data_IF_449182381641
#
_entry.id   IF_449182381641
#
_cell.length_a   1.000
_cell.length_b   1.000
_cell.length_c   1.000
_cell.angle_alpha   90.00
_cell.angle_beta   90.00
_cell.angle_gamma   90.00
#
_symmetry.space_group_name_H-M   'P 1'
#
loop_
_entity.id
_entity.type
_entity.pdbx_description
1 polymer ?
#
# COMPACT_ATOMS: atom_id res chain seq x y z
N UNK A 1 14.61 -19.75 -6.85
CA UNK A 1 13.99 -18.77 -6.72
C UNK A 1 13.38 -18.57 -5.63
N UNK A 2 13.49 -17.30 -4.39
CA UNK A 2 13.21 -17.59 -3.42
C UNK A 2 12.09 -16.56 -3.79
N UNK A 3 10.50 -17.16 -3.41
CA UNK A 3 9.39 -16.45 -3.79
C UNK A 3 8.74 -16.07 -2.46
N UNK A 4 7.81 -15.66 -2.14
CA UNK A 4 6.79 -15.21 -1.28
C UNK A 4 5.70 -14.77 -1.21
N UNK A 5 4.20 -14.78 -0.07
CA UNK A 5 3.53 -13.95 -0.80
C UNK A 5 2.96 -13.16 -0.10
N UNK A 6 1.80 -12.44 -0.89
CA UNK A 6 1.61 -10.68 -0.45
C UNK A 6 0.50 -11.11 0.48
N UNK A 7 0.13 -10.09 1.38
CA UNK A 7 -0.64 -10.12 2.07
C UNK A 7 -1.36 -8.74 1.81
N UNK A 8 -2.24 -8.18 2.44
CA UNK A 8 -2.77 -6.33 2.43
C UNK A 8 -3.88 -5.88 3.70
N UNK A 9 -3.99 -5.23 4.34
CA UNK A 9 -4.53 -4.67 4.94
C UNK A 9 -5.06 -3.37 4.44
N UNK A 10 -5.78 -2.91 3.44
CA UNK A 10 -6.20 -1.87 3.03
C UNK A 10 -7.12 -1.15 3.75
N UNK A 11 -7.40 -0.09 4.31
CA UNK A 11 -8.43 0.99 4.82
C UNK A 11 -9.19 1.63 4.43
N UNK A 12 -10.93 1.28 4.71
CA UNK A 12 -11.88 2.82 4.18
C UNK A 12 -12.29 2.72 5.38
N UNK A 13 -13.14 3.59 4.93
CA UNK A 13 -14.43 4.69 5.70
C UNK A 13 -15.60 3.68 5.06
N UNK A 14 -17.15 3.64 5.97
CA UNK A 14 -17.91 3.52 5.62
C UNK A 14 -18.81 4.88 6.23
N UNK A 15 -19.51 5.50 5.18
CA UNK A 15 -20.45 7.10 5.61
C UNK A 15 -21.55 6.54 5.20
N UNK A 16 -22.57 7.13 5.69
CA UNK A 16 -24.40 6.89 5.43
C UNK A 16 -24.17 8.33 4.75
N UNK A 17 -25.67 8.30 4.17
CA UNK A 17 -26.41 9.06 3.21
C UNK A 17 -26.27 10.73 3.28
N UNK A 18 -26.49 10.97 4.53
CA UNK A 18 -25.89 12.24 5.42
C UNK A 18 -24.74 12.48 5.69
N UNK A 19 -23.84 11.87 5.00
CA UNK A 19 -21.87 12.04 4.79
C UNK A 19 -21.60 11.81 6.56
N UNK A 20 -21.98 11.53 7.52
CA UNK A 20 -21.46 10.85 8.69
C UNK A 20 -21.31 9.32 8.55
N UNK A 21 -19.57 9.75 9.21
CA UNK A 21 -18.82 8.58 9.34
C UNK A 21 -19.38 7.43 9.79
N UNK A 22 -19.59 6.03 9.72
CA UNK A 22 -19.70 5.12 10.70
C UNK A 22 -18.57 4.45 11.02
N UNK A 23 -18.16 4.08 12.01
CA UNK A 23 -16.98 3.98 12.99
C UNK A 23 -17.46 1.80 13.08
N UNK A 24 -16.07 1.60 12.81
CA UNK A 24 -15.98 0.56 12.36
C UNK A 24 -16.29 -0.58 13.59
N UNK A 25 -15.78 0.00 15.16
CA UNK A 25 -16.26 -0.56 16.51
C UNK A 25 -17.73 -1.06 16.27
N UNK A 26 -18.44 -0.01 15.71
CA UNK A 26 -19.85 -0.17 16.00
C UNK A 26 -20.29 -1.15 14.68
N UNK A 27 -19.76 -1.99 13.82
CA UNK A 27 -20.36 -2.99 13.31
C UNK A 27 -19.97 -4.45 14.46
N UNK A 28 -21.18 -4.55 13.22
CA UNK A 28 -21.45 -6.08 14.61
C UNK A 28 -21.66 -7.42 13.57
N UNK A 29 -21.16 -6.97 12.27
CA UNK A 29 -21.74 -8.43 11.21
C UNK A 29 -20.30 -8.45 10.88
N UNK A 30 -19.24 -8.94 11.61
CA UNK A 30 -17.63 -8.80 11.49
C UNK A 30 -18.07 -10.62 11.27
N UNK A 31 -18.53 -11.34 11.96
CA UNK A 31 -19.10 -13.07 11.62
C UNK A 31 -18.98 -13.73 10.42
N UNK A 32 -19.75 -12.93 9.43
CA UNK A 32 -20.25 -13.35 8.10
C UNK A 32 -18.97 -13.04 7.28
N UNK A 33 -17.92 -12.50 7.56
CA UNK A 33 -16.72 -11.99 6.73
C UNK A 33 -15.38 -12.71 6.95
N UNK A 34 -15.96 -13.83 7.99
CA UNK A 34 -14.97 -14.66 9.02
C UNK A 34 -13.63 -13.46 9.68
N UNK A 35 -12.24 -13.67 8.44
CA UNK A 35 -11.26 -12.59 9.33
C UNK A 35 -10.82 -11.48 7.69
N UNK A 36 -12.40 -11.72 6.90
CA UNK A 36 -11.90 -10.80 5.60
C UNK A 36 -11.94 -9.14 5.96
N UNK A 37 -12.45 -8.62 6.57
CA UNK A 37 -12.81 -7.44 7.36
C UNK A 37 -12.23 -7.27 8.74
N UNK A 38 -11.38 -6.15 9.20
CA UNK A 38 -10.91 -5.73 10.12
C UNK A 38 -11.44 -4.49 10.79
N UNK A 39 -10.32 -4.13 11.72
CA UNK A 39 -10.30 -2.76 12.85
C UNK A 39 -9.01 -2.12 12.32
N UNK A 40 -9.06 -0.61 12.43
CA UNK A 40 -7.96 0.07 12.56
C UNK A 40 -8.05 1.77 12.92
N UNK A 41 -7.42 2.21 13.41
CA UNK A 41 -7.51 3.55 13.77
C UNK A 41 -8.29 4.03 14.91
N UNK A 42 -8.01 2.68 16.02
CA UNK A 42 -8.62 1.97 17.35
C UNK A 42 -9.97 2.10 16.85
N UNK A 43 -10.36 1.39 16.26
CA UNK A 43 -11.55 1.00 15.53
C UNK A 43 -12.31 2.18 14.79
N UNK A 44 -12.03 2.80 14.16
CA UNK A 44 -12.72 4.36 13.49
C UNK A 44 -12.81 3.81 11.96
N UNK A 45 -11.74 3.12 11.51
CA UNK A 45 -11.48 2.93 10.46
C UNK A 45 -11.76 0.98 10.27
N UNK A 46 -12.33 0.63 8.79
CA UNK A 46 -12.25 -0.67 8.46
C UNK A 46 -11.06 -1.11 7.52
N UNK A 47 -10.55 -2.41 7.36
CA UNK A 47 -9.75 -2.78 7.13
C UNK A 47 -10.47 -4.19 5.90
N UNK A 48 -9.94 -4.43 4.47
CA UNK A 48 -10.24 -5.10 3.59
C UNK A 48 -8.84 -6.39 4.52
N UNK A 49 -9.20 -7.62 4.48
CA UNK A 49 -7.94 -9.05 4.64
C UNK A 49 -8.56 -9.68 3.86
N UNK A 50 -8.06 -9.33 2.07
CA UNK A 50 -7.55 -10.07 1.40
C UNK A 50 -6.97 -12.10 1.45
N UNK A 51 -7.57 -12.68 0.97
CA UNK A 51 -7.27 -14.41 1.11
C UNK A 51 -5.34 -13.77 0.77
N UNK A 52 -4.49 -14.48 1.42
CA UNK A 52 -2.36 -13.99 0.57
C UNK A 52 -2.66 -14.73 -0.17
N UNK A 53 -1.51 -14.14 -1.49
CA UNK A 53 -1.09 -14.98 -2.34
C UNK A 53 0.39 -14.49 -3.38
N UNK A 54 0.67 -14.88 -3.89
CA UNK A 54 1.91 -15.25 -4.13
C UNK A 54 1.89 -14.34 -5.69
N UNK A 55 0.82 -14.46 -6.10
CA UNK A 55 0.19 -13.60 -7.68
C UNK A 55 -0.30 -12.35 -7.27
N UNK A 56 0.27 -10.99 -7.35
CA UNK A 56 -0.33 -9.93 -7.32
C UNK A 56 -1.59 -9.27 -7.82
N UNK A 57 -2.01 -10.12 -8.81
CA UNK A 57 -2.99 -9.71 -9.15
C UNK A 57 -4.25 -10.71 -8.34
N UNK A 58 -3.82 -11.91 -8.02
CA UNK A 58 -4.88 -12.73 -7.26
C UNK A 58 -4.92 -12.24 -5.95
N UNK A 59 -4.70 -11.01 -5.10
CA UNK A 59 -5.04 -10.08 -4.51
C UNK A 59 -5.91 -9.38 -4.48
N UNK A 60 -5.84 -8.98 -5.79
CA UNK A 60 -7.14 -7.68 -6.26
C UNK A 60 -8.06 -8.31 -6.62
N UNK A 61 -8.34 -9.44 -7.20
CA UNK A 61 -9.39 -10.16 -7.31
C UNK A 61 -9.96 -10.86 -6.18
N UNK A 62 -8.88 -11.12 -4.97
CA UNK A 62 -9.53 -11.41 -3.81
C UNK A 62 -10.02 -10.12 -2.86
N UNK A 63 -9.58 -8.67 -2.94
CA UNK A 63 -10.21 -7.67 -2.51
C UNK A 63 -11.63 -7.37 -2.89
N UNK A 64 -12.16 -8.22 -4.77
CA UNK A 64 -13.08 -7.88 -5.65
C UNK A 64 -14.25 -8.61 -4.44
N UNK A 65 -13.46 -9.90 -4.38
CA UNK A 65 -14.28 -10.87 -3.67
C UNK A 65 -15.32 -10.44 -2.54
N UNK A 66 -13.93 -9.54 -1.56
CA UNK A 66 -14.57 -8.99 -0.30
C UNK A 66 -15.90 -8.34 -0.58
N UNK A 67 -15.47 -7.20 -1.55
CA UNK A 67 -16.38 -5.94 -1.95
C UNK A 67 -17.87 -7.08 -2.11
N UNK A 68 -18.04 -8.08 -3.09
CA UNK A 68 -19.34 -8.85 -4.22
C UNK A 68 -19.80 -9.00 -2.57
N UNK A 69 -18.92 -9.50 -0.98
CA UNK A 69 -19.71 -10.17 -0.25
C UNK A 69 -20.56 -8.64 0.81
N UNK A 70 -19.61 -8.09 0.32
CA UNK A 70 -20.16 -6.54 1.44
C UNK A 70 -21.00 -5.73 0.83
N UNK A 71 -21.55 -6.02 -0.51
CA UNK A 71 -22.59 -5.21 -1.23
C UNK A 71 -24.19 -5.83 -0.67
N UNK A 72 -24.15 -7.34 -0.06
CA UNK A 72 -24.88 -7.84 1.05
C UNK A 72 -25.55 -7.16 2.01
N UNK A 73 -24.84 -5.95 2.82
CA UNK A 73 -24.60 -5.81 3.68
C UNK A 73 -25.15 -4.52 3.95
N UNK A 74 -26.76 -3.81 4.51
CA UNK A 74 -27.01 -2.39 4.55
C UNK A 74 -25.90 -1.79 5.20
N UNK A 75 -25.15 -2.18 6.09
CA UNK A 75 -24.07 -1.54 6.66
C UNK A 75 -23.40 -0.76 5.75
N UNK A 76 -22.78 -1.37 4.60
CA UNK A 76 -22.03 -1.05 3.85
C UNK A 76 -22.58 -0.37 2.81
N UNK A 77 -23.89 -0.88 2.35
CA UNK A 77 -24.59 0.09 1.60
C UNK A 77 -25.42 1.18 1.46
N UNK A 78 -26.29 1.50 2.93
CA UNK A 78 -26.63 2.51 3.12
C UNK A 78 -25.80 3.44 3.36
N UNK A 79 -25.32 3.79 2.21
CA UNK A 79 -24.75 5.43 2.01
C UNK A 79 -23.42 4.94 0.97
N UNK A 80 -22.09 5.34 1.28
CA UNK A 80 -20.83 5.07 0.53
C UNK A 80 -19.40 4.82 1.13
N UNK A 81 -19.02 3.46 0.92
CA UNK A 81 -17.54 3.16 1.37
C UNK A 81 -16.62 4.41 0.59
N UNK A 82 -15.68 4.81 1.61
CA UNK A 82 -14.86 5.50 1.17
C UNK A 82 -13.47 5.38 1.14
N UNK A 83 -11.49 5.21 0.38
CA UNK A 83 -10.73 4.84 0.41
C UNK A 83 -9.81 5.65 -0.34
N UNK A 84 -10.46 7.34 0.34
CA UNK A 84 -9.65 8.59 -0.09
C UNK A 84 -8.16 8.95 1.19
N UNK A 85 -7.99 9.48 0.92
CA UNK A 85 -6.82 10.54 1.47
C UNK A 85 -7.22 11.36 2.49
N UNK A 86 -7.98 11.04 3.57
CA UNK A 86 -8.96 12.06 4.48
C UNK A 86 -8.69 12.22 5.50
N UNK A 87 -7.89 13.11 6.58
CA UNK A 87 -8.33 12.62 7.85
C UNK A 87 -10.07 12.73 8.38
N UNK A 88 -9.89 11.12 8.99
CA UNK A 88 -11.36 10.84 9.60
C UNK A 88 -11.83 12.36 10.54
N UNK A 89 -12.93 12.43 10.96
CA UNK A 89 -13.61 13.03 12.40
C UNK A 89 -12.50 13.10 13.77
N UNK A 90 -11.97 11.91 13.65
CA UNK A 90 -10.99 11.76 14.92
C UNK A 90 -9.17 11.90 13.98
N UNK A 91 -9.43 12.44 13.11
CA UNK A 91 -8.06 12.68 12.83
C UNK A 91 -6.81 11.15 12.59
N UNK A 92 -7.64 10.14 12.65
CA UNK A 92 -6.97 9.27 12.19
C UNK A 92 -7.06 9.36 10.28
N UNK A 93 -5.67 8.88 10.05
CA UNK A 93 -4.93 8.63 8.80
C UNK A 93 -5.19 7.98 8.10
N UNK A 94 -5.58 7.68 6.93
CA UNK A 94 -6.05 6.21 6.28
C UNK A 94 -4.73 5.43 5.59
N UNK A 95 -4.37 4.82 5.31
CA UNK A 95 -3.07 3.56 5.42
C UNK A 95 -4.01 1.94 4.19
N UNK A 96 -2.91 1.88 3.61
CA UNK A 96 -3.06 0.98 3.03
C UNK A 96 -1.80 -0.23 3.10
N UNK A 97 -1.72 -0.90 4.17
CA UNK A 97 -0.37 -1.82 4.56
C UNK A 97 -0.54 -3.37 3.96
N UNK A 98 0.83 -3.29 3.20
CA UNK A 98 0.82 -4.49 2.36
C UNK A 98 2.11 -5.77 3.13
N UNK A 99 1.51 -6.97 3.44
CA UNK A 99 2.11 -7.78 4.22
C UNK A 99 3.23 -9.05 2.65
N UNK A 100 4.80 -8.98 3.44
CA UNK A 100 5.24 -9.43 2.87
C UNK A 100 5.71 -11.00 3.47
N UNK A 101 4.81 -12.15 3.41
CA UNK A 101 5.14 -13.39 4.02
C UNK A 101 5.97 -14.52 3.43
N UNK A 102 6.07 -15.45 4.23
CA UNK A 102 7.18 -16.25 4.00
C UNK A 102 8.70 -17.01 4.73
N UNK A 103 8.73 -17.88 4.35
CA UNK A 103 10.13 -18.34 5.16
C UNK A 103 11.69 -17.23 4.73
N UNK A 104 11.58 -16.93 4.02
CA UNK A 104 12.69 -16.28 2.99
C UNK A 104 12.37 -14.64 3.82
N UNK A 105 10.91 -14.09 3.84
CA UNK A 105 11.04 -12.92 4.41
C UNK A 105 11.29 -12.57 6.03
N UNK A 106 10.77 -14.40 6.51
CA UNK A 106 11.03 -14.30 7.95
C UNK A 106 12.45 -13.90 8.39
N UNK A 107 13.49 -14.78 8.00
CA UNK A 107 14.86 -14.93 7.77
C UNK A 107 15.75 -13.66 7.41
N UNK A 108 15.18 -12.82 6.48
CA UNK A 108 15.72 -11.32 6.48
C UNK A 108 15.24 -10.39 7.68
N UNK A 109 14.24 -10.65 7.86
CA UNK A 109 13.50 -10.27 9.42
C UNK A 109 13.81 -11.22 10.39
N UNK A 110 14.37 -11.99 11.22
CA UNK A 110 15.03 -12.44 12.22
C UNK A 110 16.29 -12.54 12.29
N UNK A 111 17.25 -12.10 11.35
CA UNK A 111 18.48 -11.78 11.23
C UNK A 111 18.31 -10.19 11.70
N UNK A 112 17.49 -9.50 11.85
CA UNK A 112 17.21 -7.94 12.26
C UNK A 112 16.98 -7.91 13.77
N UNK A 113 16.67 -9.19 14.53
CA UNK A 113 16.09 -9.24 15.64
C UNK A 113 17.47 -9.58 16.63
N UNK A 114 18.62 -10.25 15.79
CA UNK A 114 19.69 -11.25 16.79
C UNK A 114 20.85 -9.59 16.75
N UNK A 115 20.44 -8.98 17.22
CA UNK A 115 21.48 -7.47 16.98
C UNK A 115 22.74 -7.66 15.67
N UNK A 116 21.97 -7.98 14.32
CA UNK A 116 22.06 -7.43 13.12
C UNK A 116 21.24 -6.70 12.68
N UNK A 117 22.03 -4.76 12.76
CA UNK A 117 20.66 -4.25 12.30
C UNK A 117 20.69 -4.39 10.56
N UNK A 118 19.83 -5.53 10.24
CA UNK A 118 19.78 -5.38 9.06
C UNK A 118 18.40 -4.69 7.97
N UNK A 119 17.73 -3.84 8.62
CA UNK A 119 17.01 -3.21 7.95
C UNK A 119 17.57 -2.37 6.10
N UNK A 120 18.54 -2.73 6.10
CA UNK A 120 18.41 -2.43 4.78
C UNK A 120 18.03 -2.81 3.78
N UNK A 121 16.92 -3.83 3.73
CA UNK A 121 15.75 -4.17 2.69
C UNK A 121 14.91 -3.04 3.28
N UNK A 122 14.38 -2.55 3.94
CA UNK A 122 13.76 -1.01 4.77
C UNK A 122 13.80 -0.28 3.31
N UNK A 123 15.13 0.33 3.52
CA UNK A 123 15.89 1.35 2.47
C UNK A 123 15.70 0.55 1.06
N UNK A 124 15.46 -0.30 0.51
CA UNK A 124 15.33 -1.05 -0.61
C UNK A 124 14.00 -0.69 -1.15
N UNK A 125 13.03 -1.27 -0.17
CA UNK A 125 11.64 -0.96 -0.14
C UNK A 125 11.11 0.31 -0.36
N UNK A 126 11.81 1.24 0.44
CA UNK A 126 11.71 2.94 0.67
C UNK A 126 11.94 3.33 -0.52
N UNK A 127 13.30 3.10 -1.23
CA UNK A 127 13.70 3.91 -2.27
C UNK A 127 12.98 3.70 -3.88
N UNK A 128 12.31 2.30 -4.08
CA UNK A 128 12.20 1.94 -5.41
C UNK A 128 10.31 1.39 -4.92
N UNK A 129 10.05 1.08 -3.80
CA UNK A 129 8.47 0.90 -3.57
C UNK A 129 7.74 2.24 -2.94
N UNK A 130 8.20 2.48 -1.76
CA UNK A 130 7.62 3.66 -1.13
C UNK A 130 7.82 5.11 -1.61
N UNK A 131 8.56 5.44 -2.33
CA UNK A 131 9.26 6.45 -3.35
C UNK A 131 7.99 6.52 -4.40
N UNK A 132 7.45 5.68 -5.19
CA UNK A 132 6.90 4.97 -5.73
C UNK A 132 5.57 5.74 -5.33
N UNK A 133 5.19 5.22 -4.56
CA UNK A 133 3.62 5.11 -4.03
C UNK A 133 3.83 6.90 -3.39
N UNK A 134 4.69 7.43 -3.13
CA UNK A 134 4.78 8.97 -2.66
C UNK A 134 4.48 9.92 -3.69
N UNK A 135 4.86 9.44 -5.14
CA UNK A 135 5.26 10.27 -6.02
C UNK A 135 3.85 9.96 -6.96
N UNK A 136 3.02 8.98 -7.14
CA UNK A 136 2.15 9.06 -7.41
C UNK A 136 0.99 9.41 -6.21
N UNK A 137 0.98 9.63 -5.21
CA UNK A 137 0.10 9.83 -4.48
C UNK A 137 0.83 11.32 -3.21
N UNK A 138 0.08 12.26 -4.21
CA UNK A 138 0.81 13.58 -3.55
C UNK A 138 0.21 14.28 -2.81
N UNK A 139 -1.33 13.76 -2.48
CA UNK A 139 -2.22 14.22 -1.00
C UNK A 139 -1.83 14.05 0.15
N UNK A 140 -1.81 14.00 1.11
CA UNK A 140 -1.91 13.93 2.53
C UNK A 140 -0.15 12.96 3.03
N UNK A 141 0.59 12.98 2.76
CA UNK A 141 1.85 12.52 2.80
C UNK A 141 2.68 13.11 3.76
N UNK A 142 2.22 14.68 4.24
CA UNK A 142 2.54 15.72 5.13
C UNK A 142 1.99 14.90 6.64
N UNK A 143 0.06 14.97 6.23
CA UNK A 143 -0.89 14.83 7.14
C UNK A 143 -0.88 13.07 7.91
N UNK A 144 -0.02 12.32 7.14
CA UNK A 144 0.07 11.03 7.87
C UNK A 144 1.52 11.11 8.66
N UNK A 145 2.31 11.80 7.80
CA UNK A 145 3.71 11.87 9.02
C UNK A 145 3.64 12.68 10.21
N UNK A 146 2.70 13.96 9.85
CA UNK A 146 2.60 14.50 11.38
C UNK A 146 1.79 14.03 12.49
N UNK A 147 0.86 12.84 11.89
CA UNK A 147 0.06 12.03 12.37
C UNK A 147 0.96 10.87 13.42
N UNK A 148 2.00 10.93 13.03
CA UNK A 148 2.87 9.75 13.32
C UNK A 148 3.10 8.38 12.56
N UNK A 149 2.57 8.49 11.23
CA UNK A 149 2.37 7.28 10.17
C UNK A 149 2.43 7.45 9.54
N UNK A 150 3.28 6.09 8.87
CA UNK A 150 3.72 6.39 6.86
C UNK A 150 4.68 6.88 6.44
N UNK A 151 5.75 6.79 7.47
CA UNK A 151 7.21 7.10 6.85
C UNK A 151 7.54 5.58 5.85
N UNK A 152 8.10 6.35 5.67
CA UNK A 152 8.92 5.40 4.18
C UNK A 152 9.77 4.29 4.75
N UNK A 153 9.86 4.25 5.90
CA UNK A 153 10.50 3.24 6.52
C UNK A 153 9.87 2.52 7.67
N UNK A 154 8.47 3.35 7.58
CA UNK A 154 7.51 2.17 8.85
C UNK A 154 7.26 1.02 8.25
N UNK A 155 7.02 0.32 9.42
CA UNK A 155 6.95 -1.58 9.07
C UNK A 155 6.59 -1.89 10.96
N UNK A 156 6.08 -3.12 10.65
CA UNK A 156 5.23 -3.87 11.75
C UNK A 156 5.42 -5.07 11.29
N UNK A 157 6.27 -5.89 12.64
CA UNK A 157 6.62 -7.55 12.72
C UNK A 157 4.89 -8.15 12.51
N UNK A 158 5.15 -9.03 11.95
CA UNK A 158 4.30 -10.41 12.02
C UNK A 158 4.71 -11.49 12.21
N UNK A 159 4.30 -12.35 12.60
CA UNK A 159 4.52 -14.04 12.63
C UNK A 159 4.43 -14.38 11.39
N UNK A 160 4.23 -14.24 10.25
CA UNK A 160 4.11 -15.17 9.15
C UNK A 160 5.28 -13.80 8.18
N UNK A 161 6.01 -13.03 8.48
CA UNK A 161 7.04 -12.09 8.27
C UNK A 161 6.82 -10.31 8.55
N UNK A 162 6.38 -9.41 7.64
CA UNK A 162 6.31 -8.18 7.86
C UNK A 162 5.18 -7.40 7.33
N UNK A 163 4.80 -6.43 8.25
CA UNK A 163 3.86 -5.65 7.39
C UNK A 163 4.35 -3.86 6.62
N UNK A 164 4.28 -3.96 5.85
CA UNK A 164 5.05 -2.50 5.28
C UNK A 164 3.76 -1.41 5.04
N UNK A 165 4.03 0.00 5.87
CA UNK A 165 2.87 0.93 5.72
C UNK A 165 2.91 2.16 5.69
N UNK A 166 4.07 2.58 4.63
CA UNK A 166 4.62 3.09 3.90
C UNK A 166 3.74 3.90 2.42
N UNK A 167 3.11 2.88 2.03
CA UNK A 167 1.94 3.49 1.14
C UNK A 167 0.53 4.58 1.50
N UNK A 168 0.14 5.08 0.96
CA UNK A 168 -1.30 5.67 1.19
C UNK A 168 -2.23 4.69 0.55
N UNK A 169 -3.21 5.62 0.65
CA UNK A 169 -4.59 4.90 0.27
C UNK A 169 -4.52 4.46 -1.10
N UNK A 170 -4.48 3.14 -1.48
CA UNK A 170 -4.50 2.48 -2.81
C UNK A 170 -5.70 2.02 -3.09
N UNK A 171 -6.51 1.69 -2.05
CA UNK A 171 -7.63 1.01 -3.02
C UNK A 171 -8.90 1.38 -3.39
N UNK A 172 -8.83 2.54 -3.69
CA UNK A 172 -9.77 3.25 -4.20
C UNK A 172 -10.34 3.28 -5.67
N UNK A 173 -9.27 1.92 -6.23
CA UNK A 173 -9.64 1.73 -7.86
C UNK A 173 -9.15 0.56 -7.92
N UNK A 174 -9.63 -0.52 -8.68
CA UNK A 174 -8.86 -2.14 -9.19
C UNK A 174 -7.66 -1.71 -9.82
N UNK A 175 -7.22 -0.60 -10.46
CA UNK A 175 -6.43 -0.09 -11.24
C UNK A 175 -5.15 0.28 -10.26
N UNK A 176 -5.42 1.36 -9.46
CA UNK A 176 -4.26 1.50 -8.38
C UNK A 176 -4.23 0.69 -7.35
N UNK A 177 -4.61 -0.11 -6.68
CA UNK A 177 -4.35 -1.30 -6.49
C UNK A 177 -3.83 -2.20 -7.09
N UNK A 178 -4.05 -2.33 -8.57
CA UNK A 178 -3.03 -3.56 -8.95
C UNK A 178 -1.44 -2.74 -9.90
N UNK A 179 -1.61 -1.65 -9.73
CA UNK A 179 -0.45 -0.97 -9.93
C UNK A 179 0.63 -0.95 -8.26
N UNK A 180 0.33 -0.74 -7.46
CA UNK A 180 0.97 -0.50 -5.93
C UNK A 180 1.06 -2.37 -5.86
N UNK A 181 -0.09 -3.26 -5.93
CA UNK A 181 -0.04 -5.14 -5.73
C UNK A 181 1.50 -5.16 -6.80
N UNK A 182 1.50 -4.97 -7.91
CA UNK A 182 2.89 -5.19 -8.52
C UNK A 182 3.74 -4.51 -8.53
N UNK A 183 4.03 -3.45 -8.58
CA UNK A 183 5.36 -2.88 -7.90
C UNK A 183 5.63 -3.51 -6.84
N UNK A 184 5.02 -3.75 -5.30
CA UNK A 184 4.81 -4.39 -4.22
C UNK A 184 5.80 -5.81 -4.69
N UNK A 185 5.39 -6.64 -5.30
CA UNK A 185 5.84 -7.66 -6.27
C UNK A 185 7.11 -7.76 -7.04
N UNK A 186 7.55 -7.07 -7.63
CA UNK A 186 8.72 -6.64 -8.70
C UNK A 186 9.73 -5.95 -7.76
N UNK A 187 9.59 -4.70 -6.58
CA UNK A 187 11.00 -4.52 -6.04
C UNK A 187 10.93 -5.93 -5.00
N UNK A 188 10.24 -6.30 -3.88
CA UNK A 188 10.77 -7.08 -3.04
C UNK A 188 11.05 -8.94 -3.65
N UNK A 189 10.20 -9.00 -4.80
CA UNK A 189 11.10 -10.04 -5.28
C UNK A 189 12.70 -9.77 -5.50
N UNK A 190 12.98 -8.57 -6.41
CA UNK A 190 14.22 -8.20 -6.56
C UNK A 190 15.24 -8.34 -5.41
N UNK A 191 15.05 -7.97 -4.25
CA UNK A 191 15.58 -7.86 -3.22
C UNK A 191 15.80 -9.51 -2.52
N UNK A 192 14.83 -9.93 -2.77
CA UNK A 192 14.76 -11.51 -2.32
C UNK A 192 16.21 -12.31 -3.31
N UNK A 193 15.93 -11.92 -4.24
CA UNK A 193 16.85 -12.89 -5.39
C UNK A 193 17.89 -11.81 -6.12
N UNK A 194 18.44 -10.95 -5.63
CA UNK A 194 19.36 -10.26 -6.11
C UNK A 194 20.47 -9.50 -4.98
N UNK A 195 21.58 -9.53 -5.26
CA UNK A 195 22.22 -8.66 -4.09
C UNK A 195 22.75 -7.43 -3.83
N UNK A 196 21.16 -7.13 -3.41
CA UNK A 196 20.75 -5.54 -3.45
C UNK A 196 21.18 -5.15 -2.82
N UNK A 197 22.45 -5.38 -1.72
CA UNK A 197 22.94 -5.04 -0.60
C UNK A 197 24.42 -4.10 -1.12
N UNK A 198 24.44 -4.85 -2.52
CA UNK A 198 25.97 -3.85 -3.49
C UNK A 198 25.46 -2.85 -3.58
N UNK A 199 24.11 -2.60 -4.40
CA UNK A 199 23.57 -1.78 -5.10
C UNK A 199 23.68 -0.09 -4.36
N UNK A 200 23.93 0.81 -5.05
CA UNK A 200 24.19 2.26 -5.02
C UNK A 200 22.65 2.60 -5.32
N UNK A 201 21.95 2.70 -4.08
CA UNK A 201 20.51 3.76 -3.72
C UNK A 201 20.18 4.72 -4.65
N UNK A 202 19.41 4.60 -5.22
CA UNK A 202 18.80 6.40 -5.66
C UNK A 202 18.86 7.45 -4.69
N UNK A 203 18.35 7.16 -3.39
CA UNK A 203 18.31 8.04 -2.14
C UNK A 203 19.42 7.76 -1.26
N UNK A 204 19.74 8.82 -0.49
CA UNK A 204 20.56 8.24 0.21
C UNK A 204 19.52 8.09 1.59
N UNK A 205 19.68 7.35 2.84
CA UNK A 205 19.29 7.40 4.26
C UNK A 205 18.81 9.10 4.21
N UNK A 206 19.24 10.02 4.41
CA UNK A 206 18.83 11.60 5.12
C UNK A 206 17.80 11.89 3.74
N UNK A 207 17.93 11.50 2.83
CA UNK A 207 16.67 11.45 2.06
C UNK A 207 15.33 10.82 1.50
N UNK A 208 15.84 9.67 2.43
CA UNK A 208 15.10 8.68 2.38
C UNK A 208 14.05 9.45 3.75
N UNK A 209 14.42 9.40 5.06
CA UNK A 209 13.80 10.53 5.82
C UNK A 209 13.41 11.57 5.35
N UNK A 210 14.07 12.63 4.31
CA UNK A 210 12.64 13.32 3.91
C UNK A 210 12.78 13.89 3.03
N UNK A 211 12.39 12.95 2.45
CA UNK A 211 11.35 12.47 1.16
C UNK A 211 10.21 12.25 1.33
N UNK A 212 9.82 13.89 0.74
CA UNK A 212 8.57 14.73 0.44
C UNK A 212 8.29 15.35 2.04
N UNK A 213 9.43 15.95 3.06
CA UNK A 213 9.08 17.03 3.95
C UNK A 213 8.25 18.24 3.48
N UNK A 214 8.80 18.91 2.24
CA UNK A 214 8.05 20.02 1.69
C UNK A 214 8.63 20.29 0.18
N UNK A 215 7.79 20.06 -0.57
CA UNK A 215 7.68 20.01 -1.57
C UNK A 215 8.09 19.03 -3.29
N UNK A 216 7.50 18.72 -3.78
CA UNK A 216 8.12 17.86 -5.20
C UNK A 216 8.72 18.60 -6.52
N UNK A 217 10.10 18.80 -6.05
CA UNK A 217 10.74 19.70 -6.81
C UNK A 217 11.87 18.98 -7.89
N UNK A 218 12.38 19.51 -8.81
CA UNK A 218 13.29 19.18 -10.07
C UNK A 218 14.42 18.26 -9.17
N UNK A 219 14.72 18.12 -7.71
CA UNK A 219 15.37 17.05 -7.05
C UNK A 219 14.50 15.89 -7.37
N UNK A 220 13.13 15.79 -6.95
CA UNK A 220 12.07 14.24 -6.95
C UNK A 220 11.92 13.80 -8.04
N UNK A 221 11.95 14.84 -9.66
CA UNK A 221 12.39 14.10 -10.77
C UNK A 221 13.70 13.56 -11.29
N UNK A 222 14.63 14.28 -10.45
CA UNK A 222 16.00 13.62 -11.00
C UNK A 222 15.70 12.07 -10.37
N UNK A 223 15.27 11.89 -8.95
CA UNK A 223 15.52 10.84 -8.35
C UNK A 223 14.64 10.07 -8.73
N UNK A 224 13.01 10.34 -9.45
CA UNK A 224 12.45 9.56 -9.94
C UNK A 224 12.71 8.53 -11.30
N UNK A 225 13.79 9.23 -12.17
CA UNK A 225 13.84 8.71 -13.36
C UNK A 225 15.50 7.32 -12.69
N UNK A 226 15.96 7.85 -11.96
CA UNK A 226 16.92 7.11 -11.90
C UNK A 226 16.15 5.75 -10.92
N UNK A 227 15.10 5.73 -9.79
CA UNK A 227 14.28 4.91 -9.50
C UNK A 227 14.10 3.97 -10.18
N UNK A 228 13.22 4.63 -11.76
CA UNK A 228 12.23 4.46 -12.44
C UNK A 228 13.16 2.55 -13.74
N UNK A 229 14.32 3.74 -13.91
CA UNK A 229 15.24 3.12 -14.72
C UNK A 229 15.74 1.64 -14.07
N UNK A 230 15.94 2.25 -12.67
CA UNK A 230 16.01 0.53 -12.21
C UNK A 230 15.27 -0.17 -11.94
N UNK A 231 13.88 -0.07 -11.37
CA UNK A 231 12.80 -0.59 -11.62
C UNK A 231 12.75 -1.58 -12.93
N UNK A 232 12.56 -0.80 -14.36
CA UNK A 232 12.74 -1.19 -15.53
C UNK A 232 13.44 -2.79 -15.72
N UNK A 233 14.47 -2.62 -15.05
CA UNK A 233 15.50 -3.44 -15.00
C UNK A 233 15.54 -5.06 -14.39
N UNK A 234 14.74 -4.63 -13.03
CA UNK A 234 14.02 -5.83 -12.42
C UNK A 234 13.41 -6.81 -13.03
N UNK A 235 13.55 -8.41 -12.21
CA UNK A 235 13.73 -9.46 -13.05
C UNK A 235 12.47 -9.63 -13.34
N UNK A 236 11.44 -8.86 -12.25
CA UNK A 236 10.28 -9.14 -12.35
C UNK A 236 9.24 -8.16 -13.35
N UNK A 237 9.66 -7.29 -14.04
CA UNK A 237 9.28 -6.25 -14.36
C UNK A 237 8.64 -6.63 -16.06
N UNK A 238 8.86 -7.12 -16.60
CA UNK A 238 8.54 -7.74 -18.08
C UNK A 238 7.10 -8.07 -17.76
N UNK A 239 7.28 -9.41 -16.50
CA UNK A 239 5.66 -10.03 -16.68
C UNK A 239 4.66 -8.85 -15.85
N UNK A 240 4.99 -7.48 -15.51
CA UNK A 240 3.99 -6.79 -14.88
C UNK A 240 3.80 -5.35 -15.09
N UNK A 241 4.68 -5.87 -16.68
CA UNK A 241 5.02 -3.97 -17.49
C UNK A 241 3.64 -3.73 -17.75
N UNK A 242 2.38 -4.50 -18.23
CA UNK A 242 1.95 -3.49 -19.07
C UNK A 242 0.74 -2.98 -17.51
N UNK A 243 0.86 -3.23 -16.49
CA UNK A 243 0.55 -2.64 -15.45
C UNK A 243 1.20 -1.45 -14.84
N UNK A 244 2.51 -1.59 -14.78
CA UNK A 244 3.54 -0.71 -14.04
C UNK A 244 3.94 0.77 -15.26
N UNK A 245 3.70 0.25 -16.68
CA UNK A 245 3.84 1.18 -17.38
C UNK A 245 3.30 2.93 -17.67
N UNK A 246 2.13 2.95 -16.72
CA UNK A 246 1.36 3.92 -16.39
C UNK A 246 2.26 5.03 -15.36
N UNK A 247 2.89 4.17 -14.50
CA UNK A 247 3.59 5.31 -13.54
C UNK A 247 4.56 6.37 -14.27
N UNK A 248 5.28 6.38 -15.01
CA UNK A 248 6.21 7.40 -15.79
C UNK A 248 5.08 8.75 -15.99
N UNK A 249 4.15 8.83 -16.61
CA UNK A 249 2.91 9.42 -16.61
C UNK A 249 2.17 10.06 -15.79
N UNK A 250 2.12 8.95 -14.89
CA UNK A 250 1.30 9.85 -13.44
C UNK A 250 2.63 11.01 -13.05
N UNK A 251 3.74 10.35 -12.81
CA UNK A 251 4.65 11.24 -11.97
C UNK A 251 5.25 12.11 -12.64
N UNK A 252 5.04 12.26 -13.65
CA UNK A 252 5.77 13.46 -14.54
C UNK A 252 4.42 14.63 -15.12
N UNK A 253 3.38 14.11 -15.18
CA UNK A 253 2.29 14.93 -15.21
C UNK A 253 1.29 15.13 -13.84
N UNK A 254 2.06 14.56 -12.82
CA UNK A 254 1.50 14.62 -11.57
C UNK A 254 0.17 14.26 -11.52
N UNK A 255 -0.68 13.53 -12.17
CA UNK A 255 -1.76 12.95 -12.07
C UNK A 255 -1.97 11.48 -11.24
N UNK A 256 -3.26 11.77 -10.76
CA UNK A 256 -3.23 10.39 -9.58
C UNK A 256 -4.37 9.37 -10.67
N UNK A 257 -4.29 8.13 -9.65
CA UNK A 257 -5.08 6.93 -9.81
C UNK A 257 -6.03 7.07 -9.18
N UNK A 258 -6.41 7.75 -7.90
CA UNK A 258 -7.43 8.02 -7.70
C UNK A 258 -8.72 9.14 -7.62
N UNK A 259 -9.98 8.35 -8.19
CA UNK A 259 -10.73 8.65 -8.75
C UNK A 259 -11.14 9.62 -8.11
N UNK A 260 -12.24 10.93 -8.94
CA UNK A 260 -13.13 11.90 -8.56
C UNK A 260 -14.53 10.83 -7.51
N UNK A 261 -14.82 10.00 -8.44
CA UNK A 261 -15.71 8.87 -7.65
C UNK A 261 -15.40 8.63 -6.24
N UNK A 262 -15.89 8.71 -5.14
CA UNK A 262 -15.15 8.43 -3.70
C UNK A 262 -15.83 7.50 -3.30
N UNK A 263 -16.94 6.40 -4.02
CA UNK A 263 -17.39 5.57 -3.49
C UNK A 263 -16.71 4.17 -4.14
N UNK A 264 -15.94 3.43 -3.64
CA UNK A 264 -15.40 2.23 -3.70
C UNK A 264 -15.92 1.32 -4.39
N UNK A 265 -17.54 0.84 -4.31
CA UNK A 265 -18.05 0.27 -5.25
C UNK A 265 -18.64 0.33 -6.39
N UNK A 266 -18.40 1.85 -7.20
CA UNK A 266 -18.66 2.70 -8.21
C UNK A 266 -17.14 2.22 -8.82
N UNK A 267 -16.37 2.81 -8.03
CA UNK A 267 -15.08 2.36 -8.63
C UNK A 267 -14.62 0.88 -9.18
N UNK A 268 -15.12 -0.06 -8.45
CA UNK A 268 -14.76 -1.37 -8.49
C UNK A 268 -15.68 -1.90 -9.33
N UNK A 269 -16.63 -1.43 -10.15
CA UNK A 269 -18.17 -1.82 -10.72
C UNK A 269 -18.49 -3.09 -9.94
N UNK A 270 -19.06 -3.12 -8.75
CA UNK A 270 -19.85 -3.85 -7.81
C UNK A 270 -20.99 -3.81 -7.95
N UNK A 271 -21.77 -4.55 -8.49
CA UNK A 271 -22.97 -4.46 -9.30
C UNK A 271 -23.85 -5.28 -8.14
#
# INVERSE_FOLDING_TARGET
>A
MKDFTLGADPEFLAVNHYGAEKSAENYRGYRKYGKKIGQDGGGSLFEIRPAPSKDPLEIVYNIRNVFDKMKCDDFFTEGKIVAVPYETRNHNTMGGHIHFGGEHIKKIYDDSYNGVDNHEYLFYLANYFGSICRLIDHSEVKNRINGGYGGLLDYRSQNHGFEYRAPSTWLSSPEYTTVVMCLAKVVMFEILNTDYKNHKLPLSTNRVHSFFGVRGGLSDMKSFSKIWSNITKMSLYPMYEEYLNVIPDLVKNKKTLIPTETDIFKNWQIN
#
